data_IF_461538721817
#
_entry.id   IF_461538721817
#
_cell.length_a   1.000
_cell.length_b   1.000
_cell.length_c   1.000
_cell.angle_alpha   90.00
_cell.angle_beta   90.00
_cell.angle_gamma   90.00
#
_symmetry.space_group_name_H-M   'P 1'
#
loop_
_entity.id
_entity.type
_entity.pdbx_description
1 polymer ?
#
# COMPACT_ATOMS: atom_id res chain seq x y z
N UNK A 1 -18.10 2.77 -25.42
CA UNK A 1 -18.72 2.23 -23.96
C UNK A 1 -16.93 1.32 -23.52
N UNK A 2 -16.12 1.57 -23.09
CA UNK A 2 -14.98 1.07 -22.16
C UNK A 2 -15.01 0.35 -21.48
N UNK A 3 -14.93 -0.76 -21.53
CA UNK A 3 -15.13 -1.65 -20.62
C UNK A 3 -14.16 -1.41 -18.84
N UNK A 4 -14.35 -1.87 -18.02
CA UNK A 4 -13.43 -1.72 -16.77
C UNK A 4 -12.51 -1.95 -17.62
N UNK A 5 -11.13 -1.10 -17.16
CA UNK A 5 -10.02 -0.83 -17.52
C UNK A 5 -9.59 -2.12 -16.69
N UNK A 6 -8.76 -3.33 -17.20
CA UNK A 6 -8.28 -4.33 -16.35
C UNK A 6 -7.25 -4.23 -15.53
N UNK A 7 -6.32 -2.76 -16.30
CA UNK A 7 -5.12 -2.28 -15.11
C UNK A 7 -5.90 -1.90 -13.81
N UNK A 8 -7.15 -1.35 -13.95
CA UNK A 8 -8.01 -0.76 -12.57
C UNK A 8 -8.31 -1.56 -11.93
N UNK A 9 -9.44 -2.37 -12.55
CA UNK A 9 -9.70 -3.51 -11.48
C UNK A 9 -9.05 -4.29 -10.75
N UNK A 10 -7.60 -4.75 -11.63
CA UNK A 10 -6.12 -5.57 -10.60
C UNK A 10 -5.84 -4.28 -9.65
N UNK A 11 -5.60 -2.95 -10.24
CA UNK A 11 -4.78 -1.73 -8.71
C UNK A 11 -6.05 -2.17 -7.83
N UNK A 12 -7.64 -1.67 -7.74
CA UNK A 12 -8.11 -2.26 -7.07
C UNK A 12 -8.33 -3.04 -6.01
N UNK A 13 -8.07 -4.83 -6.60
CA UNK A 13 -8.00 -5.15 -5.55
C UNK A 13 -6.38 -5.45 -5.28
N UNK A 14 -5.55 -5.16 -5.80
CA UNK A 14 -4.09 -5.20 -4.92
C UNK A 14 -4.18 -3.84 -4.14
N UNK A 15 -4.82 -3.12 -3.88
CA UNK A 15 -5.03 -1.97 -2.86
C UNK A 15 -5.83 -2.71 -1.83
N UNK A 16 -6.88 -3.04 -2.55
CA UNK A 16 -8.11 -3.91 -1.25
C UNK A 16 -7.20 -4.71 -0.37
N UNK A 17 -6.36 -5.39 -0.94
CA UNK A 17 -5.55 -6.64 -0.18
C UNK A 17 -4.46 -5.97 0.78
N UNK A 18 -3.47 -5.13 0.47
CA UNK A 18 -2.83 -4.77 0.71
C UNK A 18 -3.16 -3.71 2.15
N UNK A 19 -4.47 -3.00 1.79
CA UNK A 19 -5.44 -2.12 3.33
C UNK A 19 -5.57 -3.01 4.43
N UNK A 20 -5.75 -4.45 3.66
CA UNK A 20 -6.35 -5.96 4.67
C UNK A 20 -4.88 -6.47 5.33
N UNK A 21 -3.77 -5.78 5.44
CA UNK A 21 -2.81 -5.96 6.13
C UNK A 21 -2.61 -5.31 7.46
N UNK A 22 -2.63 -6.22 8.24
CA UNK A 22 -2.68 -5.70 9.95
C UNK A 22 -1.88 -4.58 10.15
N UNK A 23 -0.89 -4.38 9.74
CA UNK A 23 0.09 -3.48 9.97
C UNK A 23 -0.01 -1.84 9.14
N UNK A 24 -0.80 -2.25 8.06
CA UNK A 24 -0.68 -0.95 6.73
C UNK A 24 -1.93 -0.06 7.08
N UNK A 25 -1.45 0.97 7.42
CA UNK A 25 -2.13 2.50 7.70
C UNK A 25 -2.63 3.14 6.34
N UNK A 26 -2.33 3.45 5.53
CA UNK A 26 -2.38 3.96 4.67
C UNK A 26 -1.66 3.34 3.34
N UNK A 27 -1.91 3.98 1.68
CA UNK A 27 -1.47 3.61 0.54
C UNK A 27 -1.20 5.19 0.07
N UNK A 28 0.29 4.78 0.13
CA UNK A 28 0.81 6.19 -0.30
C UNK A 28 1.34 6.09 -1.96
N UNK A 29 0.63 7.70 -2.69
CA UNK A 29 0.99 7.75 -4.02
C UNK A 29 2.75 7.71 -4.03
N UNK A 30 3.38 7.70 -3.10
CA UNK A 30 4.96 8.22 -2.72
C UNK A 30 5.36 10.01 -3.13
N UNK A 31 6.40 10.23 -2.87
CA UNK A 31 7.07 11.54 -2.83
C UNK A 31 7.06 12.50 -4.18
N UNK A 32 6.84 11.69 -5.24
CA UNK A 32 6.58 12.10 -6.63
C UNK A 32 5.19 12.00 -7.18
N UNK A 33 4.15 10.78 -6.55
CA UNK A 33 3.12 11.11 -6.70
C UNK A 33 2.94 9.86 -8.11
N UNK A 34 4.14 8.88 -7.67
CA UNK A 34 4.41 8.20 -8.87
C UNK A 34 4.05 6.63 -9.11
N UNK A 35 3.63 6.52 -7.64
CA UNK A 35 2.86 5.21 -7.17
C UNK A 35 1.32 5.11 -7.47
N UNK A 36 0.89 5.48 -8.54
CA UNK A 36 -0.56 5.33 -9.13
C UNK A 36 -1.26 4.69 -10.15
N UNK A 37 -2.18 4.08 -10.07
CA UNK A 37 -2.98 3.25 -10.80
C UNK A 37 -3.89 4.34 -11.83
N UNK A 38 -3.89 4.99 -12.99
CA UNK A 38 -5.11 5.65 -13.63
C UNK A 38 -5.72 4.95 -13.68
N UNK A 39 -7.60 5.70 -13.51
CA UNK A 39 -8.63 4.80 -13.66
C UNK A 39 -9.98 6.30 -14.41
N UNK A 40 -10.99 5.34 -14.93
CA UNK A 40 -11.89 6.79 -15.24
C UNK A 40 -12.66 7.03 -14.14
N UNK A 41 -12.15 8.92 -14.44
CA UNK A 41 -12.68 9.69 -13.21
C UNK A 41 -11.47 9.96 -12.16
N UNK A 42 -9.90 9.47 -12.13
CA UNK A 42 -9.34 9.37 -11.23
C UNK A 42 -7.92 8.71 -10.88
N UNK A 43 -7.75 8.14 -10.33
CA UNK A 43 -6.47 7.14 -9.89
C UNK A 43 -6.39 6.75 -8.64
N UNK A 44 -6.29 5.56 -8.32
CA UNK A 44 -5.86 4.55 -7.11
C UNK A 44 -4.59 5.06 -6.60
N UNK A 45 -4.47 6.03 -5.40
CA UNK A 45 -2.67 5.98 -5.14
C UNK A 45 -2.69 4.48 -4.39
N UNK A 46 -1.17 4.74 -4.10
CA UNK A 46 -0.16 3.50 -3.91
C UNK A 46 -0.27 2.37 -4.06
N UNK A 47 -0.71 2.18 -5.63
CA UNK A 47 -0.22 1.10 -6.63
C UNK A 47 -0.28 1.68 -7.95
N UNK A 48 1.17 1.08 -8.42
CA UNK A 48 1.09 1.06 -9.97
C UNK A 48 1.60 -0.12 -10.17
N UNK A 49 0.93 -0.23 -11.56
CA UNK A 49 0.87 -1.41 -12.53
C UNK A 49 1.85 -0.97 -13.93
N UNK A 50 3.24 -1.90 -13.83
CA UNK A 50 4.19 -1.61 -14.59
C UNK A 50 3.72 -2.85 -15.63
N UNK A 51 4.71 -2.63 -16.45
CA UNK A 51 4.70 -3.56 -18.22
C UNK A 51 5.42 -5.11 -16.95
N UNK A 52 6.47 -5.03 -16.40
CA UNK A 52 6.94 -6.20 -15.58
C UNK A 52 7.11 -6.24 -13.63
N UNK A 53 6.80 -5.02 -13.59
CA UNK A 53 6.55 -4.42 -11.91
C UNK A 53 5.37 -4.42 -11.55
N UNK A 54 5.02 -4.26 -10.30
CA UNK A 54 4.21 -3.59 -9.35
C UNK A 54 4.69 -2.90 -8.50
N UNK A 55 4.20 -1.64 -8.07
CA UNK A 55 4.81 -0.97 -7.23
C UNK A 55 3.61 -0.25 -6.61
N UNK A 56 4.42 -0.60 -4.60
CA UNK A 56 3.39 -0.26 -3.86
C UNK A 56 3.84 0.70 -3.30
N UNK A 57 3.48 1.68 -2.43
CA UNK A 57 3.52 2.34 -1.25
C UNK A 57 2.45 2.55 0.02
N UNK A 58 3.48 1.96 0.82
CA UNK A 58 2.79 2.31 1.83
C UNK A 58 2.91 2.86 3.25
N UNK A 59 1.97 3.58 3.76
CA UNK A 59 2.41 3.63 5.34
C UNK A 59 1.70 2.92 6.37
N UNK A 60 3.14 2.37 7.40
CA UNK A 60 2.75 1.16 7.98
C UNK A 60 2.85 2.07 9.14
N UNK A 61 2.44 0.56 10.56
CA UNK A 61 2.30 0.87 12.18
C UNK A 61 3.41 0.81 12.58
N UNK A 62 4.49 1.38 12.88
CA UNK A 62 5.87 1.14 14.02
C UNK A 62 5.64 -0.22 14.86
N UNK A 63 5.87 -1.39 15.20
CA UNK A 63 5.28 -1.99 16.20
C UNK A 63 6.40 -3.20 16.02
N UNK A 64 6.80 -3.86 14.40
CA UNK A 64 7.30 -4.93 14.16
C UNK A 64 8.79 -4.39 13.02
N UNK A 65 9.42 -5.25 13.06
CA UNK A 65 10.74 -5.23 11.80
C UNK A 65 10.13 -4.59 10.36
N UNK A 66 10.28 -3.32 9.89
CA UNK A 66 9.97 -3.19 8.83
C UNK A 66 10.05 -4.02 7.20
N UNK A 67 11.41 -4.55 7.13
CA UNK A 67 11.78 -5.71 6.23
C UNK A 67 10.57 -6.71 5.93
N UNK A 68 10.01 -7.06 7.59
CA UNK A 68 9.05 -8.41 8.11
C UNK A 68 7.40 -7.69 7.23
N UNK A 69 7.38 -6.69 7.59
CA UNK A 69 6.06 -6.26 7.14
C UNK A 69 5.91 -6.17 5.27
N UNK A 70 6.84 -5.48 4.80
CA UNK A 70 7.11 -5.56 3.51
C UNK A 70 7.22 -6.93 2.71
N UNK A 71 8.01 -8.03 3.46
CA UNK A 71 7.65 -9.76 3.27
C UNK A 71 6.13 -9.62 3.25
N UNK A 72 5.44 -9.74 3.87
CA UNK A 72 4.31 -10.08 4.24
C UNK A 72 3.40 -9.56 3.27
N UNK A 73 3.66 -8.47 2.80
CA UNK A 73 2.61 -7.31 1.79
C UNK A 73 3.05 -8.16 0.54
N UNK A 74 4.37 -8.38 0.33
CA UNK A 74 4.92 -8.40 -0.96
C UNK A 74 4.30 -10.17 -0.99
N UNK A 75 4.71 -11.24 -0.12
CA UNK A 75 3.63 -12.77 0.08
C UNK A 75 2.46 -12.43 -0.27
N UNK A 76 1.43 -11.62 -0.03
CA UNK A 76 0.38 -11.61 0.10
C UNK A 76 -0.61 -11.15 -1.62
N UNK A 77 0.99 -10.10 -2.00
CA UNK A 77 -0.16 -9.53 -3.56
C UNK A 77 0.78 -10.28 -4.23
N UNK A 78 2.01 -11.02 -4.55
CA UNK A 78 2.85 -11.99 -5.51
C UNK A 78 1.44 -12.69 -6.03
N UNK A 79 0.41 -13.44 -5.80
CA UNK A 79 -0.21 -14.53 -6.19
C UNK A 79 -1.35 -14.08 -6.66
N UNK A 80 -1.31 -12.24 -6.95
CA UNK A 80 -2.59 -11.83 -7.65
C UNK A 80 -1.64 -11.28 -8.95
N UNK A 81 -0.43 -11.34 -8.96
CA UNK A 81 0.08 -10.48 -10.11
C UNK A 81 1.48 -11.60 -10.60
N UNK A 82 0.79 -12.96 -10.86
CA UNK A 82 2.25 -13.88 -10.90
C UNK A 82 3.67 -13.68 -12.09
N UNK A 83 2.97 -12.87 -13.16
CA UNK A 83 4.27 -12.59 -14.28
C UNK A 83 5.05 -11.21 -13.77
N UNK A 84 4.79 -10.81 -12.64
CA UNK A 84 5.43 -9.23 -12.62
C UNK A 84 5.67 -8.95 -11.23
N UNK A 85 7.02 -8.52 -10.96
CA UNK A 85 7.99 -8.54 -10.04
C UNK A 85 6.97 -7.24 -8.72
N UNK A 86 6.61 -8.18 -7.71
CA UNK A 86 6.50 -6.85 -6.39
C UNK A 86 7.66 -6.16 -5.65
N UNK A 87 7.54 -4.41 -5.70
CA UNK A 87 7.98 -4.03 -5.17
C UNK A 87 7.26 -3.20 -3.98
N UNK A 88 7.80 -2.84 -2.66
CA UNK A 88 7.40 -2.23 -1.65
C UNK A 88 8.04 -1.62 -1.01
N UNK A 89 7.35 -0.13 -0.91
CA UNK A 89 8.14 0.73 -0.49
C UNK A 89 7.29 1.00 0.80
N UNK A 90 7.97 1.56 1.84
CA UNK A 90 7.68 1.89 3.01
C UNK A 90 7.47 3.75 2.86
N UNK A 91 7.01 4.38 2.61
CA UNK A 91 6.66 5.91 3.03
C UNK A 91 7.13 6.30 3.73
N UNK A 92 6.12 5.72 4.71
CA UNK A 92 6.33 6.29 6.04
C UNK A 92 5.78 5.20 7.12
N UNK A 93 6.03 5.46 8.50
CA UNK A 93 5.97 5.10 9.09
C UNK A 93 5.52 5.61 10.36
N UNK A 94 4.48 5.33 11.23
CA UNK A 94 3.66 6.07 12.45
C UNK A 94 4.03 5.34 13.66
N UNK A 95 4.64 6.02 14.29
CA UNK A 95 4.54 4.89 15.81
C UNK A 95 3.42 6.01 16.76
N UNK A 96 2.39 5.19 16.99
CA UNK A 96 1.48 5.53 17.68
C UNK A 96 1.85 6.21 19.24
N UNK A 97 1.99 7.23 19.26
CA UNK A 97 2.43 8.10 20.58
C UNK A 97 1.32 7.18 21.49
N UNK A 98 2.00 6.64 22.43
CA UNK A 98 1.31 6.54 24.05
C UNK A 98 0.93 8.16 24.16
N UNK A 99 -1.04 7.97 23.97
CA UNK A 99 -1.96 8.81 24.57
C UNK A 99 -1.02 9.78 25.72
N UNK A 100 -1.18 11.27 25.75
CA UNK A 100 -0.52 12.06 26.58
C UNK A 100 -0.93 11.35 28.30
N UNK A 101 0.29 11.20 28.74
CA UNK A 101 -0.05 10.76 30.16
C UNK A 101 -1.28 11.41 30.91
N UNK A 102 -2.34 10.02 31.51
CA UNK A 102 -3.44 10.92 32.02
C UNK A 102 -2.70 11.55 33.34
N UNK A 103 -2.70 12.88 33.43
CA UNK A 103 -2.34 13.45 34.33
C UNK A 103 -3.78 13.20 35.22
N UNK A 104 -3.35 12.07 36.14
CA UNK A 104 -3.98 12.17 37.33
C UNK A 104 -3.38 12.89 38.64
N UNK A 105 -3.74 13.80 38.97
CA UNK A 105 -3.72 15.38 39.93
C UNK A 105 -4.21 16.63 39.27
N UNK A 106 -4.89 17.36 39.59
CA UNK A 106 -5.15 17.77 41.21
C UNK A 106 -6.77 17.94 41.37
#
# INVERSE_FOLDING_TARGET
MTGPDPAAEAGERIAARVRACADVLDLSAGAFNTVATPVPGGRIDGVALRTDTVEIGVVVRYGRPLPEIATEIRAAVAPMVPDRAVHVSIEDVSVGLPGPPTRSGE
#
